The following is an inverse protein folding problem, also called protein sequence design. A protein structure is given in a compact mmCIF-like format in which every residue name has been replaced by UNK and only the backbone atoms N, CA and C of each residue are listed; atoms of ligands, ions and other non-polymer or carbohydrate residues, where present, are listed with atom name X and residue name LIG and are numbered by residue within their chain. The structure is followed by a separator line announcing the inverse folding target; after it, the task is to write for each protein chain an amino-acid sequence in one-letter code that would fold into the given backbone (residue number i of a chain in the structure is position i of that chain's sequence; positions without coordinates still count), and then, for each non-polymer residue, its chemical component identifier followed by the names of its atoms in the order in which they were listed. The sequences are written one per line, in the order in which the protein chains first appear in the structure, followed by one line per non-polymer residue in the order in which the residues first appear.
data_IF_336062078697
#
_entry.id   IF_336062078697
#
_cell.length_a   1.000
_cell.length_b   1.000
_cell.length_c   1.000
_cell.angle_alpha   90.00
_cell.angle_beta   90.00
_cell.angle_gamma   90.00
#
_symmetry.space_group_name_H-M   'P 1'
#
loop_
_entity.id
_entity.type
_entity.pdbx_description
1 polymer ?
#
# COMPACT_ATOMS: atom_id res chain seq x y z
N UNK A 1 14.12 35.16 8.04
CA UNK A 1 15.16 34.43 7.41
C UNK A 1 14.67 35.81 5.93
N UNK A 2 16.16 36.31 4.97
CA UNK A 2 15.97 36.85 4.14
C UNK A 2 16.20 36.17 2.75
N UNK A 3 15.25 35.91 2.19
CA UNK A 3 14.61 34.70 0.85
C UNK A 3 15.67 34.95 0.09
N UNK A 4 16.32 35.95 -0.65
CA UNK A 4 17.53 36.08 -1.48
C UNK A 4 18.73 35.17 -1.12
N UNK A 5 18.88 34.76 0.32
CA UNK A 5 20.17 34.27 0.61
C UNK A 5 19.58 32.45 0.59
N UNK A 6 18.55 32.20 0.63
CA UNK A 6 18.45 30.78 0.50
C UNK A 6 18.13 30.68 -1.23
N UNK A 7 17.83 31.39 -1.57
CA UNK A 7 17.36 31.29 -3.43
C UNK A 7 19.29 30.97 -3.76
N UNK A 8 19.71 31.90 -2.82
CA UNK A 8 21.44 31.46 -3.22
C UNK A 8 21.61 29.96 -3.58
N UNK A 9 21.29 29.23 -2.40
CA UNK A 9 22.10 27.87 -1.84
C UNK A 9 21.46 26.94 -2.64
N UNK A 10 20.20 27.23 -3.29
CA UNK A 10 19.91 25.94 -3.92
C UNK A 10 20.43 26.35 -5.78
N UNK A 11 20.86 27.01 -5.58
CA UNK A 11 21.85 27.17 -7.22
C UNK A 11 22.68 25.97 -7.32
N UNK A 12 22.93 25.24 -6.17
CA UNK A 12 23.91 24.48 -6.15
C UNK A 12 23.90 22.52 -6.25
N UNK A 13 22.34 22.26 -6.32
CA UNK A 13 21.81 21.13 -5.77
C UNK A 13 21.28 20.27 -7.42
N UNK A 14 21.85 19.44 -7.34
CA UNK A 14 21.78 18.74 -8.72
C UNK A 14 20.06 18.42 -9.23
N UNK A 15 19.48 18.01 -9.67
CA UNK A 15 18.09 17.82 -10.54
C UNK A 15 17.31 16.56 -9.14
N UNK A 16 17.93 15.54 -8.60
CA UNK A 16 17.72 14.75 -7.47
C UNK A 16 17.71 15.19 -6.15
N UNK A 17 18.55 16.27 -5.77
CA UNK A 17 18.67 16.75 -4.61
C UNK A 17 17.57 17.64 -3.98
N UNK A 18 17.54 18.79 -5.28
CA UNK A 18 16.00 19.50 -5.36
C UNK A 18 15.08 19.17 -5.41
N UNK A 19 14.87 17.85 -5.77
CA UNK A 19 13.40 17.07 -5.77
C UNK A 19 13.25 16.49 -4.80
N UNK A 20 14.06 16.18 -4.14
CA UNK A 20 14.02 15.48 -2.67
C UNK A 20 13.27 16.56 -1.61
N UNK A 21 14.08 17.90 -1.75
CA UNK A 21 13.68 19.15 -1.09
C UNK A 21 12.35 19.36 -1.39
N UNK A 22 11.97 19.47 -2.65
CA UNK A 22 10.95 19.79 -3.12
C UNK A 22 9.82 18.83 -2.42
N UNK A 23 9.93 17.86 -2.21
CA UNK A 23 9.12 16.58 -1.51
C UNK A 23 9.19 16.84 -0.44
N UNK A 24 9.98 16.69 0.28
CA UNK A 24 10.08 17.30 1.71
C UNK A 24 9.08 18.77 2.22
N UNK A 25 9.48 19.80 1.44
CA UNK A 25 8.40 21.12 1.57
C UNK A 25 7.09 20.82 1.44
N UNK A 26 6.93 19.76 0.07
CA UNK A 26 5.53 19.22 -0.46
C UNK A 26 5.12 18.70 1.28
N UNK A 27 5.83 17.88 1.87
CA UNK A 27 5.49 17.12 3.34
C UNK A 27 5.00 17.59 4.35
N UNK A 28 5.86 19.41 4.62
CA UNK A 28 5.79 19.71 5.70
C UNK A 28 4.81 21.04 5.14
N UNK A 29 3.90 21.45 3.85
CA UNK A 29 3.19 22.24 3.59
C UNK A 29 3.38 23.86 3.50
N UNK A 30 5.07 23.47 3.22
CA UNK A 30 5.89 24.73 3.24
C UNK A 30 5.56 25.47 1.47
N UNK A 31 5.13 26.23 1.09
CA UNK A 31 4.58 26.59 0.11
C UNK A 31 5.84 27.50 -0.56
N UNK A 32 6.71 28.25 0.73
CA UNK A 32 7.28 29.54 0.42
C UNK A 32 8.54 28.80 0.30
N UNK A 33 8.73 27.55 1.00
CA UNK A 33 10.18 26.85 0.35
C UNK A 33 9.90 26.57 -0.52
N UNK A 34 8.73 25.73 -1.21
CA UNK A 34 8.10 24.79 -2.19
C UNK A 34 8.86 26.12 -3.49
N UNK A 35 8.05 27.00 -3.58
CA UNK A 35 8.09 28.28 -4.78
C UNK A 35 9.91 28.55 -4.72
N UNK A 36 10.35 28.57 -3.73
CA UNK A 36 11.99 29.21 -3.75
C UNK A 36 12.59 28.03 -4.76
N UNK A 37 12.56 26.47 -4.29
CA UNK A 37 13.05 25.57 -5.07
C UNK A 37 12.36 25.45 -6.36
N UNK A 38 11.43 25.58 -6.71
CA UNK A 38 10.88 25.20 -7.96
C UNK A 38 11.49 26.58 -8.97
N UNK A 39 11.58 27.76 -8.49
CA UNK A 39 11.80 28.91 -8.81
C UNK A 39 13.58 28.88 -9.30
N UNK A 40 14.20 28.06 -8.33
CA UNK A 40 15.90 27.91 -8.17
C UNK A 40 16.69 27.56 -9.75
N UNK A 41 17.08 28.46 -10.73
CA UNK A 41 18.01 27.12 -11.62
C UNK A 41 19.26 27.24 -11.47
N UNK A 42 19.58 26.44 -11.58
CA UNK A 42 21.32 26.49 -11.20
C UNK A 42 21.79 27.44 -12.71
N UNK A 43 22.98 27.93 -11.65
CA UNK A 43 23.86 29.17 -12.40
C UNK A 43 24.64 29.13 -13.68
N UNK A 44 24.91 27.53 -14.18
CA UNK A 44 25.51 27.12 -15.32
C UNK A 44 25.50 27.27 -16.91
N UNK A 45 23.93 27.16 -17.26
CA UNK A 45 24.13 27.27 -18.50
C UNK A 45 22.76 27.95 -18.54
N UNK A 46 22.68 28.79 -19.50
CA UNK A 46 21.86 30.23 -20.08
C UNK A 46 20.95 29.17 -21.13
N UNK A 47 21.22 28.10 -20.90
CA UNK A 47 19.91 27.30 -21.93
C UNK A 47 18.75 26.17 -21.29
N UNK A 48 17.71 26.44 -21.84
CA UNK A 48 16.42 25.47 -21.56
C UNK A 48 16.13 25.49 -19.84
N UNK A 49 15.47 25.29 -20.42
CA UNK A 49 14.16 25.36 -18.68
C UNK A 49 15.14 24.00 -17.94
N UNK A 50 15.26 23.55 -16.99
CA UNK A 50 16.06 23.19 -16.08
C UNK A 50 15.53 20.86 -16.56
N UNK A 51 15.62 20.64 -17.53
CA UNK A 51 14.65 19.20 -18.29
C UNK A 51 14.85 18.78 -17.03
N UNK A 52 16.20 18.21 -17.04
CA UNK A 52 16.38 16.91 -16.55
C UNK A 52 15.51 17.26 -14.81
N UNK A 53 15.51 18.00 -14.13
CA UNK A 53 14.64 18.45 -12.67
C UNK A 53 13.43 18.25 -13.19
N UNK A 54 13.06 18.98 -14.32
CA UNK A 54 11.10 18.80 -14.58
C UNK A 54 10.99 17.36 -14.91
N UNK A 55 11.82 16.53 -15.83
CA UNK A 55 11.42 15.37 -15.84
C UNK A 55 11.32 14.35 -14.69
N UNK A 56 12.17 13.99 -14.09
CA UNK A 56 12.51 13.86 -12.13
C UNK A 56 10.74 14.18 -11.51
N UNK A 57 10.87 15.26 -11.86
CA UNK A 57 9.43 15.89 -11.20
C UNK A 57 8.27 15.51 -11.47
N UNK A 58 7.88 15.51 -12.42
CA UNK A 58 6.92 14.88 -13.49
C UNK A 58 6.62 13.37 -13.34
N UNK A 59 7.61 12.73 -13.39
CA UNK A 59 7.84 11.18 -13.30
C UNK A 59 7.47 10.38 -11.54
N UNK A 60 8.12 11.39 -10.61
CA UNK A 60 8.16 11.20 -9.02
C UNK A 60 6.13 11.24 -8.94
N UNK A 61 5.97 12.44 -9.55
CA UNK A 61 4.10 12.39 -9.34
C UNK A 61 3.65 11.68 -10.13
N UNK A 62 3.95 11.02 -11.31
CA UNK A 62 3.33 10.22 -12.08
C UNK A 62 3.64 9.06 -11.70
N UNK A 63 4.45 8.76 -10.46
CA UNK A 63 4.77 7.11 -10.05
C UNK A 63 3.76 7.06 -8.80
N UNK A 64 4.32 8.38 -8.01
CA UNK A 64 3.17 8.51 -7.03
C UNK A 64 1.60 7.92 -7.10
N UNK A 65 1.03 8.61 -8.04
CA UNK A 65 -0.04 8.31 -8.50
C UNK A 65 -0.44 6.59 -9.04
N UNK A 66 0.62 6.30 -9.70
CA UNK A 66 0.18 4.89 -10.06
C UNK A 66 0.72 4.05 -8.52
N UNK A 67 1.41 4.60 -8.00
CA UNK A 67 1.73 3.78 -6.61
C UNK A 67 0.36 3.75 -5.82
N UNK A 68 -0.86 4.82 -5.53
CA UNK A 68 -1.92 5.10 -5.14
C UNK A 68 -2.77 4.23 -5.81
N UNK A 69 -2.99 4.24 -7.12
CA UNK A 69 -3.88 3.27 -7.43
C UNK A 69 -3.74 1.98 -7.01
N UNK A 70 -2.56 1.26 -7.51
CA UNK A 70 -2.05 0.16 -7.16
C UNK A 70 -2.63 -0.58 -5.23
N UNK A 71 -1.73 0.73 -4.49
CA UNK A 71 -2.50 0.86 -3.11
C UNK A 71 -3.95 0.80 -2.96
N UNK A 72 -5.11 1.40 -3.61
CA UNK A 72 -5.96 1.01 -3.32
C UNK A 72 -6.42 0.21 -3.78
N UNK A 73 -6.51 0.22 -5.38
CA UNK A 73 -6.79 -1.24 -5.65
C UNK A 73 -6.42 -2.85 -4.68
N UNK A 74 -5.19 -3.11 -4.73
CA UNK A 74 -4.70 -4.35 -3.53
C UNK A 74 -5.09 -4.04 -2.29
N UNK A 75 -5.23 -3.13 -1.74
CA UNK A 75 -6.28 -2.55 -0.21
C UNK A 75 -7.62 -3.12 -0.24
N UNK A 76 -8.57 -2.61 -1.37
CA UNK A 76 -10.01 -2.96 -1.69
C UNK A 76 -10.04 -4.66 -1.76
N UNK A 77 -9.06 -5.64 -2.11
CA UNK A 77 -8.60 -6.67 -2.49
C UNK A 77 -8.80 -7.75 -0.71
N UNK A 78 -7.61 -6.89 0.00
CA UNK A 78 -7.84 -7.18 1.42
C UNK A 78 -8.95 -7.02 2.55
N UNK A 79 -10.03 -5.56 1.98
CA UNK A 79 -10.85 -5.13 2.68
C UNK A 79 -11.95 -6.12 2.02
N UNK A 80 -11.96 -6.69 0.71
CA UNK A 80 -12.83 -8.04 0.06
C UNK A 80 -12.75 -8.95 0.98
N UNK A 81 -11.32 -9.98 1.11
CA UNK A 81 -10.91 -11.19 1.69
C UNK A 81 -11.60 -11.12 3.36
N UNK A 82 -11.15 -9.70 3.94
CA UNK A 82 -11.69 -9.74 5.58
C UNK A 82 -13.41 -9.82 5.59
N UNK A 83 -14.08 -9.06 4.75
CA UNK A 83 -15.77 -9.46 4.44
C UNK A 83 -15.91 -10.54 4.64
N UNK A 84 -15.56 -11.53 3.37
CA UNK A 84 -15.62 -12.79 3.24
C UNK A 84 -15.28 -13.61 4.62
N UNK A 85 -14.17 -13.68 4.68
CA UNK A 85 -13.96 -14.12 6.10
C UNK A 85 -15.11 -14.07 7.16
N UNK A 86 -15.07 -12.57 7.32
CA UNK A 86 -16.24 -12.12 8.27
C UNK A 86 -17.46 -12.89 8.59
N UNK A 87 -18.15 -12.78 6.96
CA UNK A 87 -19.36 -13.50 6.59
C UNK A 87 -19.37 -14.82 6.64
N UNK A 88 -18.33 -15.78 6.61
CA UNK A 88 -18.34 -16.98 6.98
C UNK A 88 -18.66 -17.28 8.40
N UNK A 89 -17.81 -16.59 9.18
CA UNK A 89 -17.61 -17.00 10.82
C UNK A 89 -18.82 -15.96 11.00
N UNK A 90 -19.88 -15.54 10.56
CA UNK A 90 -21.29 -14.73 10.68
C UNK A 90 -22.02 -16.51 11.18
N UNK A 91 -22.31 -16.96 9.72
CA UNK A 91 -22.83 -17.95 9.12
C UNK A 91 -22.98 -18.71 9.78
N UNK A 92 -21.54 -19.46 10.05
CA UNK A 92 -21.46 -20.45 10.66
C UNK A 92 -21.82 -20.39 12.05
N UNK A 93 -21.77 -19.35 12.89
CA UNK A 93 -22.02 -19.19 14.33
C UNK A 93 -23.82 -19.11 14.27
N UNK A 94 -24.45 -18.78 13.16
CA UNK A 94 -25.78 -18.74 13.00
C UNK A 94 -26.58 -20.32 12.80
N UNK A 95 -25.59 -21.30 12.05
CA UNK A 95 -25.67 -22.47 12.08
C UNK A 95 -25.87 -23.22 13.25
N UNK A 96 -24.92 -22.88 13.80
CA UNK A 96 -24.08 -23.86 14.85
C UNK A 96 -25.41 -23.46 16.25
N UNK A 97 -25.76 -22.35 15.98
CA UNK A 97 -26.86 -21.37 17.39
C UNK A 97 -28.50 -21.74 17.22
N UNK A 98 -28.63 -22.26 15.63
CA UNK A 98 -29.78 -22.64 15.22
C UNK A 98 -29.88 -24.36 15.53
N UNK A 99 -28.64 -25.03 15.31
CA UNK A 99 -28.90 -25.98 15.40
C UNK A 99 -29.00 -26.43 16.82
N UNK A 100 -28.21 -25.91 17.58
CA UNK A 100 -28.10 -26.08 19.18
C UNK A 100 -29.44 -25.53 19.76
N UNK A 101 -30.39 -24.34 19.19
CA UNK A 101 -31.40 -24.46 19.75
C UNK A 101 -32.64 -25.24 18.84
N UNK A 102 -32.63 -26.48 18.13
CA UNK A 102 -33.32 -26.99 18.04
C UNK A 102 -33.12 -28.23 18.54
N UNK A 103 -31.93 -28.85 18.60
CA UNK A 103 -31.92 -29.45 19.40
C UNK A 103 -32.54 -29.53 21.13
N UNK A 104 -32.56 -28.16 21.66
CA UNK A 104 -33.41 -28.06 22.48
C UNK A 104 -34.69 -28.27 22.56
N UNK A 105 -35.38 -27.74 21.39
CA UNK A 105 -36.55 -28.06 21.32
C UNK A 105 -37.14 -29.07 21.61
N UNK A 106 -36.74 -29.63 20.38
CA UNK A 106 -37.08 -31.26 20.18
C UNK A 106 -37.17 -32.31 21.47
N UNK A 107 -36.74 -31.82 23.24
CA UNK A 107 -36.45 -32.63 24.34
C UNK A 107 -35.59 -33.78 23.79
N UNK A 108 -35.40 -34.50 22.77
CA UNK A 108 -34.34 -35.93 22.59
C UNK A 108 -33.36 -35.55 21.87
N UNK A 109 -32.53 -35.13 21.78
CA UNK A 109 -31.07 -35.24 21.22
C UNK A 109 -31.33 -36.33 20.04
N UNK A 110 -31.37 -36.43 19.01
CA UNK A 110 -30.94 -37.65 18.26
C UNK A 110 -30.03 -38.55 18.84
N UNK A 111 -29.21 -39.78 18.55
CA UNK A 111 -28.39 -40.39 18.86
C UNK A 111 -27.47 -39.99 17.76
N UNK A 112 -26.21 -40.24 18.47
CA UNK A 112 -24.95 -39.53 17.39
C UNK A 112 -25.12 -40.26 16.13
N UNK A 113 -25.47 -41.56 15.73
CA UNK A 113 -25.54 -42.67 14.86
C UNK A 113 -26.65 -42.08 14.12
N UNK A 114 -27.70 -40.89 14.04
CA UNK A 114 -29.04 -40.80 13.24
C UNK A 114 -28.12 -39.93 12.07
N UNK A 115 -29.02 -39.89 10.84
CA UNK A 115 -28.49 -38.83 9.45
C UNK A 115 -28.15 -37.71 9.96
N UNK A 116 -28.98 -37.28 10.90
CA UNK A 116 -28.95 -35.53 11.37
C UNK A 116 -27.59 -35.12 11.67
N UNK A 117 -26.95 -36.21 12.63
CA UNK A 117 -25.53 -35.70 13.02
C UNK A 117 -24.75 -36.13 11.81
N UNK A 118 -24.84 -37.09 11.01
CA UNK A 118 -23.72 -37.22 9.99
C UNK A 118 -24.03 -35.86 8.74
N UNK A 119 -25.36 -35.05 8.17
CA UNK A 119 -25.13 -34.26 7.73
C UNK A 119 -24.80 -33.01 8.55
N UNK A 120 -24.91 -32.94 9.52
CA UNK A 120 -24.35 -31.97 10.61
C UNK A 120 -22.74 -31.77 10.42
N UNK A 121 -22.28 -33.00 10.64
CA UNK A 121 -20.91 -33.27 10.19
C UNK A 121 -20.36 -32.78 8.92
N UNK A 122 -20.73 -33.63 7.79
CA UNK A 122 -20.22 -33.18 6.92
C UNK A 122 -20.61 -31.55 6.88
N UNK A 123 -22.04 -30.76 6.88
CA UNK A 123 -21.68 -29.70 6.42
C UNK A 123 -20.47 -28.98 7.30
N UNK A 124 -20.51 -29.29 8.78
CA UNK A 124 -19.37 -28.46 9.45
C UNK A 124 -18.10 -29.06 8.90
N UNK A 125 -17.89 -29.86 8.17
CA UNK A 125 -16.11 -30.03 7.48
C UNK A 125 -16.51 -28.98 6.28
N UNK A 126 -17.42 -29.48 5.36
CA UNK A 126 -17.05 -27.80 4.36
C UNK A 126 -16.97 -26.69 5.06
N UNK A 127 -17.54 -26.24 5.97
CA UNK A 127 -17.61 -25.17 6.05
C UNK A 127 -16.02 -24.28 6.95
N UNK A 128 -15.47 -25.63 7.44
CA UNK A 128 -14.37 -25.50 7.82
C UNK A 128 -13.12 -25.28 6.86
N UNK A 129 -13.10 -26.18 6.18
CA UNK A 129 -12.92 -25.81 4.59
C UNK A 129 -12.37 -24.69 4.04
N UNK A 130 -13.85 -24.04 3.80
CA UNK A 130 -13.90 -22.93 3.14
C UNK A 130 -13.63 -21.87 4.29
N UNK A 131 -13.74 -21.85 5.56
CA UNK A 131 -12.76 -20.98 6.07
C UNK A 131 -11.76 -21.19 6.11
N UNK A 132 -10.97 -22.08 6.46
CA UNK A 132 -9.03 -22.30 6.04
C UNK A 132 -9.19 -21.37 4.86
N UNK A 133 -9.49 -21.42 3.91
CA UNK A 133 -9.49 -20.73 2.39
C UNK A 133 -9.63 -19.53 2.20
N UNK A 134 -11.00 -19.41 3.37
CA UNK A 134 -10.98 -17.54 3.40
C UNK A 134 -9.42 -17.00 4.27
N UNK A 135 -9.10 -17.56 5.21
CA UNK A 135 -8.17 -17.38 6.00
C UNK A 135 -7.18 -17.33 4.91
N UNK A 136 -6.73 -18.12 4.19
CA UNK A 136 -5.50 -17.94 3.05
C UNK A 136 -5.38 -17.03 2.01
N UNK A 137 -6.56 -16.45 1.45
CA UNK A 137 -7.10 -15.85 0.64
C UNK A 137 -6.64 -14.10 1.46
N UNK A 138 -7.09 -13.80 2.66
CA UNK A 138 -6.98 -12.79 3.48
C UNK A 138 -5.69 -12.73 3.16
N UNK A 139 -4.38 -13.81 3.94
CA UNK A 139 -3.05 -13.89 4.14
C UNK A 139 -2.20 -13.41 3.06
N UNK A 140 -2.35 -13.69 1.74
CA UNK A 140 -2.35 -13.74 0.47
C UNK A 140 -2.33 -12.46 -0.12
N UNK A 141 -3.55 -11.66 0.40
CA UNK A 141 -4.31 -10.37 -0.47
C UNK A 141 -3.24 -9.58 0.81
N UNK A 142 -2.96 -9.98 1.85
CA UNK A 142 -1.67 -8.82 3.35
C UNK A 142 -0.43 -8.87 2.13
N UNK A 143 -0.11 -10.11 2.31
CA UNK A 143 1.22 -10.10 1.38
C UNK A 143 1.07 -9.45 0.35
N UNK A 144 0.11 -9.39 -0.60
CA UNK A 144 0.81 -8.59 -1.74
C UNK A 144 1.08 -7.42 -1.80
N UNK A 145 -0.29 -6.64 -0.62
CA UNK A 145 -0.34 -5.25 -0.09
C UNK A 145 1.52 -5.28 0.51
N UNK A 146 1.38 -5.66 0.91
CA UNK A 146 3.30 -5.76 1.71
C UNK A 146 3.91 -5.86 0.48
N UNK A 147 4.07 -6.28 -0.20
CA UNK A 147 4.84 -5.98 -1.94
C UNK A 147 4.81 -5.23 -2.36
N UNK A 148 3.26 -4.49 -2.64
CA UNK A 148 3.14 -3.19 -3.32
C UNK A 148 4.06 -2.12 -2.51
N UNK A 149 4.36 -2.39 -1.11
CA UNK A 149 4.81 -1.21 -0.35
C UNK A 149 6.74 -1.39 0.19
N UNK A 150 6.76 -2.81 -0.26
CA UNK A 150 8.43 -3.11 -0.23
C UNK A 150 8.57 -3.18 -1.78
N UNK A 151 8.01 -2.75 -2.81
CA UNK A 151 8.65 -2.48 -4.27
C UNK A 151 8.18 -1.02 -3.87
N UNK A 152 7.65 -0.38 -3.57
CA UNK A 152 7.88 1.36 -3.00
C UNK A 152 9.40 1.60 -2.45
N UNK A 153 9.27 1.04 -1.47
CA UNK A 153 10.92 1.23 -0.51
C UNK A 153 11.74 0.97 -1.37
N UNK A 154 12.30 -0.60 -1.89
CA UNK A 154 13.55 -0.58 -2.81
C UNK A 154 13.39 0.50 -3.58
N UNK A 155 12.15 0.70 -4.31
CA UNK A 155 12.64 1.99 -5.37
C UNK A 155 12.83 3.13 -5.11
N UNK A 156 12.41 3.87 -3.81
CA UNK A 156 12.92 4.88 -3.19
C UNK A 156 14.14 4.89 -2.97
N UNK A 157 14.85 3.72 -2.69
CA UNK A 157 16.17 3.63 -2.21
C UNK A 157 17.00 3.86 -3.39
N UNK A 158 16.99 3.24 -4.16
CA UNK A 158 17.58 3.28 -5.96
C UNK A 158 17.45 4.85 -6.58
N UNK A 159 15.79 5.55 -6.22
CA UNK A 159 15.84 7.30 -6.58
C UNK A 159 16.38 7.83 -5.89
N UNK A 160 17.26 7.48 -4.71
CA UNK A 160 17.95 7.87 -3.58
C UNK A 160 16.60 9.41 -2.78
N UNK A 161 15.59 8.61 -2.77
CA UNK A 161 14.45 8.89 -2.11
C UNK A 161 14.02 8.12 -0.85
N UNK A 162 13.21 8.86 0.11
CA UNK A 162 12.41 8.52 0.97
C UNK A 162 11.33 8.16 0.39
N UNK A 163 10.24 7.19 1.13
CA UNK A 163 8.87 6.23 0.97
C UNK A 163 7.77 7.77 1.66
N UNK A 164 8.18 8.80 2.41
CA UNK A 164 7.09 9.95 2.76
C UNK A 164 7.52 10.83 1.85
N UNK A 165 8.81 11.01 1.35
CA UNK A 165 8.45 12.01 -0.05
C UNK A 165 8.05 11.70 -1.27
N UNK A 166 8.28 10.32 -1.49
CA UNK A 166 7.40 10.52 -2.57
C UNK A 166 5.70 10.03 -2.51
N UNK A 167 5.49 9.57 -1.31
CA UNK A 167 3.93 9.78 -0.29
C UNK A 167 3.56 11.33 -0.47
N UNK A 168 4.45 12.19 -0.75
CA UNK A 168 4.03 14.25 -0.40
C UNK A 168 3.03 14.10 -1.33
N UNK A 169 3.47 13.97 -2.69
CA UNK A 169 2.43 13.75 -3.89
C UNK A 169 0.86 13.84 -3.97
N UNK A 170 0.77 12.98 -2.86
CA UNK A 170 -0.89 12.50 -1.80
C UNK A 170 -0.85 11.93 -0.95
N UNK A 171 -0.85 13.40 -0.04
CA UNK A 171 -0.77 12.68 1.72
C UNK A 171 -1.94 12.63 1.93
N UNK A 172 -3.32 12.17 1.99
CA UNK A 172 -4.23 11.28 2.20
C UNK A 172 -3.80 9.69 2.37
N UNK A 173 -2.48 9.70 1.12
CA UNK A 173 -1.96 8.11 1.04
C UNK A 173 -0.94 8.06 2.10
N UNK A 174 -0.40 9.14 2.03
CA UNK A 174 1.11 9.02 3.31
C UNK A 174 0.52 8.32 4.63
N UNK A 175 -0.68 8.83 5.23
CA UNK A 175 -1.07 8.79 6.82
C UNK A 175 -1.91 7.07 6.81
N UNK A 176 -2.40 7.01 5.34
CA UNK A 176 -3.64 5.59 5.42
C UNK A 176 -2.17 4.44 5.22
N UNK A 177 -1.38 4.91 4.39
CA UNK A 177 0.45 3.74 4.27
C UNK A 177 0.84 3.69 5.47
N UNK A 178 0.76 4.53 6.32
CA UNK A 178 1.57 3.98 7.55
C UNK A 178 0.54 3.57 8.54
N UNK A 179 -0.82 4.03 9.08
CA UNK A 179 -1.50 3.07 9.43
C UNK A 179 -1.74 1.54 9.38
N UNK A 180 -1.70 1.67 7.79
CA UNK A 180 -1.92 0.36 7.61
C UNK A 180 -0.41 -0.71 7.91
N UNK A 181 0.06 -0.08 7.85
CA UNK A 181 1.40 -0.58 7.71
C UNK A 181 1.64 -0.86 9.38
N UNK A 182 1.73 -0.32 10.71
CA UNK A 182 1.35 -0.18 11.57
C UNK A 182 0.34 -1.28 12.12
N UNK A 183 -1.01 -1.33 11.46
CA UNK A 183 -1.82 -2.06 11.95
C UNK A 183 -1.64 -4.04 11.26
N UNK A 184 -0.86 -3.84 10.51
CA UNK A 184 -0.59 -5.35 9.51
C UNK A 184 0.21 -5.98 10.44
N UNK A 185 -0.45 -7.41 10.22
CA UNK A 185 0.11 -9.07 11.06
C UNK A 185 1.77 -9.23 10.80
N UNK A 186 2.02 -9.35 11.72
CA UNK A 186 3.84 -9.18 11.15
C UNK A 186 4.76 -10.51 11.11
N UNK A 187 3.34 -11.66 11.22
CA UNK A 187 4.00 -13.11 10.66
C UNK A 187 3.69 -13.13 9.13
N UNK A 188 2.74 -11.98 8.34
CA UNK A 188 2.95 -12.61 6.94
C UNK A 188 3.79 -11.30 6.27
N UNK A 189 4.84 -12.30 5.92
CA UNK A 189 5.57 -11.97 4.65
C UNK A 189 5.19 -11.11 3.47
N UNK A 190 6.23 -9.99 2.70
CA UNK A 190 5.86 -9.79 1.83
C UNK A 190 5.79 -10.65 0.22
N UNK A 191 4.81 -10.12 -0.94
CA UNK A 191 4.87 -11.38 -1.64
C UNK A 191 5.83 -10.79 -2.72
N UNK A 192 6.94 -12.02 -2.98
CA UNK A 192 8.24 -11.41 -3.53
C UNK A 192 8.27 -11.04 -5.29
N UNK A 193 6.91 -12.21 -5.83
CA UNK A 193 6.79 -11.34 -7.03
C UNK A 193 6.17 -10.18 -7.28
N UNK A 194 4.98 -10.04 -6.87
CA UNK A 194 4.31 -8.42 -6.39
C UNK A 194 5.19 -7.55 -6.25
N UNK A 195 6.84 -7.84 -5.01
CA UNK A 195 7.29 -7.05 -5.14
C UNK A 195 8.07 -6.43 -6.32
N UNK A 196 8.83 -7.43 -7.02
CA UNK A 196 9.81 -7.44 -8.07
C UNK A 196 9.10 -6.97 -9.24
N UNK A 197 7.88 -7.19 -9.29
CA UNK A 197 7.12 -6.74 -10.58
C UNK A 197 6.72 -5.01 -10.45
N UNK A 198 6.28 -4.81 -9.44
CA UNK A 198 6.30 -2.85 -9.26
C UNK A 198 7.65 -2.38 -9.06
N UNK A 199 8.56 -2.97 -8.91
CA UNK A 199 9.65 -2.64 -8.61
C UNK A 199 10.40 -2.23 -10.03
N UNK A 200 10.17 -3.37 -10.67
CA UNK A 200 10.69 -3.31 -12.42
C UNK A 200 9.61 -2.01 -13.04
N UNK A 201 8.31 -2.32 -13.23
CA UNK A 201 7.41 -1.01 -13.44
C UNK A 201 7.88 -0.04 -13.35
N UNK A 202 8.13 0.82 -12.10
CA UNK A 202 8.88 1.95 -11.57
C UNK A 202 9.79 2.07 -11.64
N UNK A 203 10.86 1.66 -12.32
CA UNK A 203 12.05 1.54 -12.40
C UNK A 203 12.25 2.04 -14.03
N UNK A 204 11.65 1.10 -14.71
CA UNK A 204 11.89 1.30 -16.19
C UNK A 204 11.23 2.70 -16.39
N UNK A 205 9.95 3.01 -15.37
CA UNK A 205 9.52 4.97 -16.09
C UNK A 205 10.20 5.61 -15.59
N UNK A 206 11.48 5.57 -14.43
CA UNK A 206 11.99 6.59 -13.88
C UNK A 206 13.81 6.65 -14.98
N UNK A 207 13.41 7.78 -15.08
CA UNK A 207 14.89 8.60 -15.84
C UNK A 207 15.98 7.80 -15.32
N UNK A 208 16.93 7.60 -16.23
CA UNK A 208 17.86 6.73 -16.14
C UNK A 208 19.30 7.95 -16.01
N UNK A 209 19.79 8.39 -15.51
CA UNK A 209 20.61 9.81 -15.13
C UNK A 209 21.69 9.37 -16.45
N UNK A 210 21.99 10.20 -17.21
CA UNK A 210 22.78 10.07 -18.49
C UNK A 210 23.85 10.37 -17.50
N UNK A 211 24.95 9.11 -17.50
CA UNK A 211 26.19 9.30 -16.42
C UNK A 211 27.30 9.72 -17.66
#
# INVERSE_FOLDING_TARGET
MNHKTVQRQYRHLSPTERLALVLESLGRDDDGELGALIQSCPVYEYRLQDQDFWDLHNKSRMLAHLFAAIWFQTKGQVETARLRKGTFYLVGSLFERGFGLALKDFDSAPSEQSMVWGEYEEKLKSFEEYRQEAIEAERLCISRLKGVYAALFRFCQMAQLEPHQLLAWTPPLRDEVKEFMEGLAPDIEADEEMTETIFQSFSLAWPVAAV
#
